data_IF_096368211158
#
_entry.id   IF_096368211158
#
_cell.length_a   1.000
_cell.length_b   1.000
_cell.length_c   1.000
_cell.angle_alpha   90.00
_cell.angle_beta   90.00
_cell.angle_gamma   90.00
#
_symmetry.space_group_name_H-M   'P 1'
#
loop_
_entity.id
_entity.type
_entity.pdbx_description
1 polymer ?
#
# COMPACT_ATOMS: atom_id res chain seq x y z
N UNK A 1 -6.19 13.81 13.76
CA UNK A 1 -6.80 13.39 15.26
C UNK A 1 -7.41 12.30 14.66
N UNK A 2 -6.90 10.85 15.16
CA UNK A 2 -7.69 9.33 15.09
C UNK A 2 -9.06 9.70 15.48
N UNK A 3 -10.24 8.97 14.62
CA UNK A 3 -11.33 8.63 15.42
C UNK A 3 -11.12 8.04 16.70
N UNK A 4 -12.50 8.77 17.48
CA UNK A 4 -12.67 8.09 19.03
C UNK A 4 -12.94 6.40 19.38
N UNK A 5 -12.53 5.88 19.94
CA UNK A 5 -12.74 4.32 20.21
C UNK A 5 -12.58 3.61 18.91
N UNK A 6 -11.34 4.19 18.07
CA UNK A 6 -10.82 3.28 17.27
C UNK A 6 -9.34 2.89 17.00
N UNK A 7 -9.08 1.98 17.13
CA UNK A 7 -7.69 1.57 17.48
C UNK A 7 -6.90 1.81 15.63
N UNK A 8 -5.95 2.79 15.50
CA UNK A 8 -5.89 3.36 14.23
C UNK A 8 -4.23 2.61 13.49
N UNK A 9 -3.65 2.07 12.46
CA UNK A 9 -2.75 1.76 12.04
C UNK A 9 -2.78 2.27 11.06
N UNK A 10 -1.78 3.88 11.16
CA UNK A 10 -0.73 4.49 9.73
C UNK A 10 -0.02 3.87 8.80
N UNK A 11 -0.14 3.47 7.80
CA UNK A 11 0.54 3.27 6.76
C UNK A 11 0.19 4.08 5.55
N UNK A 12 1.48 4.17 4.80
CA UNK A 12 1.92 5.30 3.43
C UNK A 12 2.29 4.66 1.73
N UNK A 13 2.10 3.20 1.95
CA UNK A 13 2.39 2.47 0.80
C UNK A 13 1.27 1.01 0.65
N UNK A 14 0.74 0.92 -0.75
CA UNK A 14 0.04 -0.50 -0.62
C UNK A 14 0.79 -1.87 -0.27
N UNK A 15 1.59 -1.50 0.28
CA UNK A 15 2.51 -3.03 0.65
C UNK A 15 2.73 -3.02 1.91
N UNK A 16 2.46 -1.58 2.73
CA UNK A 16 2.24 -1.65 3.82
C UNK A 16 0.80 -1.83 4.50
N UNK A 17 0.47 -1.45 3.63
CA UNK A 17 -1.48 -1.66 3.73
C UNK A 17 -1.53 -3.11 3.71
N UNK A 18 -1.03 -3.57 2.54
CA UNK A 18 -1.28 -5.37 2.62
C UNK A 18 -1.03 -5.81 3.43
N UNK A 19 0.32 -5.81 4.23
CA UNK A 19 0.87 -6.14 5.55
C UNK A 19 -0.08 -5.86 6.54
N UNK A 20 -0.57 -4.77 6.79
CA UNK A 20 -1.65 -4.28 8.09
C UNK A 20 -2.69 -5.58 7.99
N UNK A 21 -3.02 -5.52 6.55
CA UNK A 21 -4.59 -6.17 6.37
C UNK A 21 -4.49 -7.64 6.65
N UNK A 22 -2.77 -7.86 6.32
CA UNK A 22 -2.40 -9.85 6.50
C UNK A 22 -2.45 -10.11 7.89
N UNK A 23 -1.84 -9.20 9.03
CA UNK A 23 -2.04 -9.17 10.42
C UNK A 23 -3.30 -9.13 10.78
N UNK A 24 -4.05 -8.02 10.66
CA UNK A 24 -4.89 -7.73 11.58
C UNK A 24 -6.71 -8.42 10.87
N UNK A 25 -6.81 -8.74 9.48
CA UNK A 25 -7.71 -9.65 8.99
C UNK A 25 -8.07 -10.90 9.67
N UNK A 26 -6.91 -11.51 10.22
CA UNK A 26 -7.36 -13.42 10.54
C UNK A 26 -7.98 -13.27 11.69
N UNK A 27 -8.60 -11.70 12.46
CA UNK A 27 -9.38 -11.64 13.85
C UNK A 27 -10.13 -11.02 13.48
N UNK A 28 -10.72 -10.67 12.14
CA UNK A 28 -11.85 -9.55 11.97
C UNK A 28 -13.01 -10.34 11.57
N UNK A 29 -13.93 -10.05 11.78
CA UNK A 29 -15.63 -10.93 11.85
C UNK A 29 -15.31 -9.89 9.92
N UNK A 30 -15.32 -8.68 9.99
CA UNK A 30 -15.64 -8.34 8.73
C UNK A 30 -14.54 -7.42 8.34
N UNK A 31 -14.40 -7.28 7.13
CA UNK A 31 -12.96 -6.66 5.99
C UNK A 31 -13.61 -5.25 5.52
N UNK A 32 -13.53 -4.32 5.64
CA UNK A 32 -14.12 -3.21 4.50
C UNK A 32 -13.12 -2.22 3.50
N UNK A 33 -12.71 -2.45 2.53
CA UNK A 33 -11.11 -2.48 1.99
C UNK A 33 -12.06 -1.08 1.02
N UNK A 34 -11.94 -0.36 1.68
CA UNK A 34 -12.36 1.90 1.47
C UNK A 34 -11.19 2.07 1.06
N UNK A 35 -9.95 1.52 0.44
CA UNK A 35 -8.44 2.44 0.67
C UNK A 35 -8.22 2.22 -0.92
N UNK A 36 -8.18 3.90 -1.30
CA UNK A 36 -7.94 3.81 -2.68
C UNK A 36 -6.59 3.34 -2.82
N UNK A 37 -5.99 2.15 -2.92
CA UNK A 37 -4.92 1.21 -3.42
C UNK A 37 -4.48 1.69 -4.65
N UNK A 38 -2.99 1.86 -4.49
CA UNK A 38 -2.57 1.93 -5.90
C UNK A 38 -2.19 0.84 -6.54
N UNK A 39 -2.61 0.76 -7.91
CA UNK A 39 -2.47 -0.49 -8.58
C UNK A 39 -0.90 -0.55 -9.12
N UNK A 40 0.20 0.20 -8.78
CA UNK A 40 1.61 0.33 -9.15
C UNK A 40 2.66 1.18 -8.65
N UNK A 41 3.46 0.96 -8.30
CA UNK A 41 4.29 1.48 -7.59
C UNK A 41 5.32 1.91 -8.68
N UNK A 42 6.66 2.42 -8.23
CA UNK A 42 8.23 2.56 -8.36
C UNK A 42 8.62 1.63 -8.48
N UNK A 43 9.37 1.03 -9.57
CA UNK A 43 10.69 0.36 -9.77
C UNK A 43 11.61 0.09 -9.14
N UNK A 44 12.07 1.22 -9.21
CA UNK A 44 13.38 2.10 -7.93
C UNK A 44 12.66 3.19 -7.35
N UNK A 45 12.97 3.27 -5.92
CA UNK A 45 12.65 4.11 -5.02
C UNK A 45 14.39 4.94 -4.90
N UNK A 46 14.35 6.37 -5.16
CA UNK A 46 15.80 6.72 -4.60
C UNK A 46 15.47 7.42 -3.62
N UNK A 47 17.08 6.71 -3.17
CA UNK A 47 17.69 7.22 -1.54
C UNK A 47 17.47 8.53 -1.19
N UNK A 48 17.64 9.29 -2.08
CA UNK A 48 17.72 11.02 -2.30
C UNK A 48 16.72 11.33 -2.95
N UNK A 49 16.42 12.87 -2.97
CA UNK A 49 15.68 13.41 -3.82
C UNK A 49 16.12 13.47 -5.23
N UNK A 50 15.30 13.33 -6.01
CA UNK A 50 16.13 13.50 -7.58
C UNK A 50 15.77 14.85 -7.86
N UNK A 51 17.48 15.38 -8.48
CA UNK A 51 17.07 16.64 -8.70
C UNK A 51 17.34 16.84 -10.49
N UNK A 52 16.82 18.67 -10.56
CA UNK A 52 16.47 18.47 -12.03
C UNK A 52 17.60 18.28 -12.69
N UNK A 53 17.92 17.34 -13.82
CA UNK A 53 18.76 17.28 -14.85
C UNK A 53 18.85 17.97 -15.99
N UNK A 54 20.56 18.57 -16.80
CA UNK A 54 19.67 19.06 -18.30
C UNK A 54 19.13 17.85 -19.47
N UNK A 55 19.24 16.49 -18.74
CA UNK A 55 18.31 15.74 -19.78
C UNK A 55 16.99 15.65 -19.43
N UNK A 56 16.48 16.51 -18.61
CA UNK A 56 14.68 16.62 -18.66
C UNK A 56 14.45 15.32 -17.63
N UNK A 57 13.38 15.67 -16.82
CA UNK A 57 13.12 14.46 -15.71
C UNK A 57 12.69 13.15 -16.34
N UNK A 58 13.70 11.61 -15.41
CA UNK A 58 13.32 10.87 -15.81
C UNK A 58 12.30 10.00 -15.79
N UNK A 59 11.93 9.26 -16.73
CA UNK A 59 11.09 8.23 -16.84
C UNK A 59 10.34 7.57 -15.35
N UNK A 60 9.77 7.11 -14.58
CA UNK A 60 9.32 6.33 -13.82
C UNK A 60 8.60 5.37 -14.18
N UNK A 61 10.01 4.03 -13.79
CA UNK A 61 8.95 3.10 -14.69
C UNK A 61 8.64 1.96 -13.52
N UNK A 62 7.27 1.45 -13.47
CA UNK A 62 6.22 1.21 -12.67
C UNK A 62 6.42 -0.66 -12.30
N UNK A 63 5.84 -1.12 -11.48
CA UNK A 63 5.68 -2.49 -11.57
C UNK A 63 4.18 -2.74 -11.06
N UNK A 64 3.47 -3.30 -10.60
CA UNK A 64 2.01 -3.98 -10.45
C UNK A 64 1.92 -4.04 -8.88
N UNK A 65 1.68 -3.54 -8.29
CA UNK A 65 1.14 -4.03 -6.73
C UNK A 65 0.11 -5.17 -6.03
N UNK A 66 0.59 -6.18 -5.23
CA UNK A 66 -0.27 -7.26 -5.28
C UNK A 66 -1.68 -7.04 -4.56
N UNK A 67 -2.72 -7.32 -5.14
CA UNK A 67 -4.09 -7.32 -4.88
C UNK A 67 -4.53 -7.37 -3.71
N UNK A 68 -4.40 -6.75 -2.62
CA UNK A 68 -4.61 -6.99 -0.91
C UNK A 68 -6.07 -7.68 -1.07
N UNK A 69 -6.74 -7.15 -1.31
CA UNK A 69 -8.22 -8.14 -1.41
C UNK A 69 -8.08 -9.25 -1.91
N UNK A 70 -7.70 -9.55 -3.14
CA UNK A 70 -7.63 -10.50 -3.33
C UNK A 70 -6.49 -11.51 -2.43
N UNK A 71 -5.82 -11.13 -1.95
CA UNK A 71 -4.66 -11.75 -1.18
C UNK A 71 -5.32 -11.96 0.11
N UNK A 72 -6.24 -11.48 1.10
CA UNK A 72 -7.24 -11.38 2.12
C UNK A 72 -7.89 -12.91 1.49
N UNK A 73 -8.76 -12.80 0.57
CA UNK A 73 -9.66 -13.70 0.20
C UNK A 73 -8.88 -15.36 0.05
N UNK A 74 -7.68 -15.45 -0.90
CA UNK A 74 -7.36 -16.35 -0.95
C UNK A 74 -6.42 -17.57 0.28
N UNK A 75 -6.13 -16.24 1.06
CA UNK A 75 -5.41 -17.07 3.02
C UNK A 75 -7.02 -17.00 3.55
N UNK A 76 -7.91 -16.95 3.10
CA UNK A 76 -9.14 -18.04 4.17
C UNK A 76 -9.94 -18.96 3.88
N UNK A 77 -9.23 -19.80 2.30
CA UNK A 77 -9.77 -20.78 1.92
C UNK A 77 -8.70 -21.89 2.56
#
# INVERSE_FOLDING_TARGET
VDPAGVEVVHVSSAQQLADAVSKHAPTADVLVMAAAVADFRPAQVATAKIKKGVEGPPTIELLRNDDVLAGVVRARA
#
